data_IF_970236920385
#
_entry.id   IF_970236920385
#
_cell.length_a   1.000
_cell.length_b   1.000
_cell.length_c   1.000
_cell.angle_alpha   90.00
_cell.angle_beta   90.00
_cell.angle_gamma   90.00
#
_symmetry.space_group_name_H-M   'P 1'
#
loop_
_entity.id
_entity.type
_entity.pdbx_description
1 polymer ?
#
# COMPACT_ATOMS: atom_id res chain seq x y z
N UNK A 1 -8.25 3.85 85.60
CA UNK A 1 -7.62 2.62 85.97
C UNK A 1 -8.08 1.67 85.23
N UNK A 2 -6.96 1.07 84.92
CA UNK A 2 -6.31 -0.46 84.76
C UNK A 2 -7.78 -0.86 84.09
N UNK A 3 -7.97 -1.88 82.60
CA UNK A 3 -7.19 -3.10 82.33
C UNK A 3 -7.53 -3.16 81.08
N UNK A 4 -6.75 -3.98 80.63
CA UNK A 4 -6.36 -4.95 79.54
C UNK A 4 -7.71 -5.72 78.66
N UNK A 5 -7.43 -5.82 77.20
CA UNK A 5 -7.96 -6.34 76.77
C UNK A 5 -7.08 -7.03 75.47
N UNK A 6 -7.03 -8.19 75.12
CA UNK A 6 -6.23 -9.21 74.78
C UNK A 6 -6.17 -9.30 73.39
N UNK A 7 -4.71 -9.46 72.65
CA UNK A 7 -4.83 -9.59 71.12
C UNK A 7 -5.18 -11.26 70.75
N UNK A 8 -5.78 -10.72 69.40
CA UNK A 8 -6.56 -12.37 68.67
C UNK A 8 -6.16 -11.94 67.41
N UNK A 9 -5.19 -12.48 67.28
CA UNK A 9 -4.84 -12.31 65.93
C UNK A 9 -5.52 -13.56 65.11
N UNK A 10 -5.95 -12.65 63.95
CA UNK A 10 -6.88 -13.53 62.62
C UNK A 10 -6.57 -12.83 61.54
N UNK A 11 -5.44 -14.04 61.00
CA UNK A 11 -4.92 -13.91 59.72
C UNK A 11 -5.69 -13.67 58.57
N UNK A 12 -5.72 -12.46 58.04
CA UNK A 12 -6.73 -13.03 56.77
C UNK A 12 -5.95 -12.72 55.40
N UNK A 13 -5.81 -14.25 55.06
CA UNK A 13 -5.08 -14.64 53.66
C UNK A 13 -5.54 -13.50 52.97
N UNK A 14 -4.16 -12.48 52.52
CA UNK A 14 -4.37 -11.79 50.76
C UNK A 14 -4.37 -12.82 49.88
N UNK A 15 -5.01 -13.40 49.42
CA UNK A 15 -5.21 -13.71 47.89
C UNK A 15 -4.68 -12.44 47.01
N UNK A 16 -3.48 -12.40 46.87
CA UNK A 16 -3.10 -11.34 45.59
C UNK A 16 -3.08 -11.91 44.27
N UNK A 17 -4.38 -11.15 43.91
CA UNK A 17 -5.12 -11.03 42.46
C UNK A 17 -3.26 -10.90 41.63
N UNK A 18 -2.53 -11.47 41.31
CA UNK A 18 -1.62 -10.98 40.04
C UNK A 18 -2.78 -11.12 39.25
N UNK A 19 -3.43 -10.06 38.98
CA UNK A 19 -3.79 -9.40 37.97
C UNK A 19 -2.64 -9.91 36.81
N UNK A 20 -2.61 -10.52 35.79
CA UNK A 20 -1.65 -9.94 34.89
C UNK A 20 -2.17 -9.22 34.15
N UNK A 21 -1.45 -7.96 34.27
CA UNK A 21 -1.34 -6.98 33.50
C UNK A 21 -0.29 -7.02 32.50
N UNK A 22 -1.07 -7.78 31.08
CA UNK A 22 -0.58 -7.87 30.04
C UNK A 22 -0.06 -6.16 29.61
N UNK A 23 1.47 -6.18 30.47
CA UNK A 23 2.00 -4.72 30.18
C UNK A 23 1.75 -4.84 27.86
N UNK A 24 1.01 -3.62 27.65
CA UNK A 24 0.70 -2.93 26.56
C UNK A 24 1.82 -2.76 26.05
N UNK A 25 2.80 -3.37 25.32
CA UNK A 25 3.83 -3.21 24.65
C UNK A 25 3.55 -3.27 23.34
N UNK A 26 2.82 -2.54 22.76
CA UNK A 26 2.91 -1.76 21.67
C UNK A 26 3.89 -2.11 20.85
N UNK A 27 3.69 -2.67 19.14
CA UNK A 27 4.65 -3.38 18.32
C UNK A 27 6.12 -2.77 18.51
N UNK A 28 6.44 -2.98 19.69
CA UNK A 28 8.22 -3.26 19.65
C UNK A 28 9.34 -3.94 18.80
N UNK A 29 8.62 -4.78 18.25
CA UNK A 29 8.85 -5.82 17.59
C UNK A 29 8.11 -6.11 16.41
N UNK A 30 9.00 -6.12 14.78
CA UNK A 30 8.22 -6.52 13.54
C UNK A 30 8.82 -7.66 13.33
N UNK A 31 7.75 -8.74 13.55
CA UNK A 31 8.22 -10.17 12.91
C UNK A 31 7.63 -10.51 11.71
N UNK A 32 7.67 -11.32 10.78
CA UNK A 32 6.88 -11.97 10.20
C UNK A 32 7.59 -13.44 9.83
N UNK A 33 6.82 -14.59 9.39
CA UNK A 33 7.35 -15.60 9.32
C UNK A 33 8.48 -15.82 8.51
N UNK A 34 9.71 -16.86 9.13
CA UNK A 34 11.50 -16.90 8.28
C UNK A 34 11.27 -17.46 6.66
N UNK A 35 9.69 -17.48 5.93
CA UNK A 35 9.65 -18.00 4.38
C UNK A 35 10.02 -16.33 3.83
N UNK A 36 9.32 -15.95 4.29
CA UNK A 36 9.32 -14.21 3.83
C UNK A 36 10.50 -13.46 3.60
N UNK A 37 11.43 -13.83 4.57
CA UNK A 37 13.01 -13.47 4.54
C UNK A 37 13.54 -13.97 3.53
N UNK A 38 14.00 -13.66 1.83
CA UNK A 38 15.04 -14.08 0.91
C UNK A 38 16.70 -14.38 1.84
N UNK A 39 17.01 -15.26 1.56
CA UNK A 39 18.25 -16.16 1.86
C UNK A 39 19.92 -14.91 1.57
N UNK A 40 20.22 -14.37 2.52
CA UNK A 40 21.05 -13.42 2.71
C UNK A 40 20.55 -12.07 2.46
N UNK A 41 19.26 -11.43 3.20
CA UNK A 41 18.64 -10.00 2.41
C UNK A 41 17.76 -10.17 3.71
N UNK A 42 17.90 -10.50 4.69
CA UNK A 42 17.49 -11.08 6.00
C UNK A 42 17.32 -9.93 6.92
N UNK A 43 18.06 -9.14 6.60
CA UNK A 43 18.93 -8.06 7.48
C UNK A 43 18.34 -6.56 7.00
N UNK A 44 18.73 -6.97 5.58
CA UNK A 44 17.81 -5.79 4.87
C UNK A 44 16.37 -5.73 5.11
N UNK A 45 15.42 -6.75 4.81
CA UNK A 45 14.20 -7.23 4.80
C UNK A 45 13.88 -6.30 6.13
N UNK A 46 14.56 -6.83 7.06
CA UNK A 46 14.52 -7.09 8.57
C UNK A 46 13.71 -4.86 8.90
N UNK A 47 15.07 -4.50 8.47
CA UNK A 47 15.08 -2.56 8.67
C UNK A 47 14.29 -2.01 7.70
N UNK A 48 13.78 -2.43 6.88
CA UNK A 48 12.51 -2.13 6.02
C UNK A 48 11.26 -2.12 6.94
N UNK A 49 10.85 -3.70 7.66
CA UNK A 49 10.05 -4.11 8.10
C UNK A 49 9.74 -3.10 9.66
N UNK A 50 11.21 -2.85 10.23
CA UNK A 50 11.22 -1.92 11.47
C UNK A 50 10.75 -0.57 11.46
N UNK A 51 10.75 -0.01 10.30
CA UNK A 51 10.16 1.38 9.92
C UNK A 51 8.43 1.19 10.85
N UNK A 52 7.85 0.14 10.55
CA UNK A 52 6.63 -0.25 11.28
C UNK A 52 6.42 -0.56 12.53
N UNK A 53 7.38 -0.06 13.30
CA UNK A 53 7.58 -0.28 14.55
C UNK A 53 7.17 1.32 15.60
N UNK A 54 6.33 0.96 16.96
CA UNK A 54 6.19 2.22 17.40
C UNK A 54 7.47 3.21 17.72
N UNK A 55 6.82 4.57 17.31
CA UNK A 55 8.02 5.19 17.97
C UNK A 55 9.04 5.43 17.00
N UNK A 56 9.11 4.79 15.48
CA UNK A 56 10.04 4.72 14.52
C UNK A 56 8.93 5.66 13.38
N UNK A 57 8.41 4.52 12.97
CA UNK A 57 7.35 4.93 11.70
C UNK A 57 6.33 5.04 12.18
N UNK A 58 5.56 4.63 13.37
CA UNK A 58 4.08 4.41 13.85
C UNK A 58 3.74 5.27 15.19
N UNK A 59 2.58 6.07 14.87
CA UNK A 59 2.84 6.82 15.77
C UNK A 59 2.22 6.23 17.02
N UNK A 60 2.66 6.78 18.33
CA UNK A 60 2.37 5.59 19.66
C UNK A 60 1.36 5.86 20.17
N UNK A 61 0.57 7.10 19.85
CA UNK A 61 -0.77 7.83 20.37
C UNK A 61 -1.94 7.52 19.05
N UNK A 62 -1.42 7.45 18.47
CA UNK A 62 -2.62 7.45 17.12
C UNK A 62 -2.83 5.78 16.91
N UNK A 63 -1.57 5.03 16.98
CA UNK A 63 -1.43 3.59 16.49
C UNK A 63 -1.39 3.37 15.08
N UNK A 64 -1.24 4.16 14.14
CA UNK A 64 -1.22 3.89 12.50
C UNK A 64 0.15 4.94 12.63
N UNK A 65 0.60 4.19 10.70
CA UNK A 65 2.03 5.16 10.27
C UNK A 65 1.61 6.66 10.16
N UNK A 66 3.11 7.42 10.40
CA UNK A 66 3.13 8.37 9.94
C UNK A 66 3.54 8.51 8.39
N UNK A 67 3.35 9.73 7.58
CA UNK A 67 2.99 9.45 6.15
C UNK A 67 4.50 9.39 5.85
N UNK A 68 5.45 9.95 6.51
CA UNK A 68 7.13 9.94 6.42
C UNK A 68 7.86 10.32 7.97
N UNK A 69 8.91 9.72 7.56
CA UNK A 69 9.94 10.29 8.31
C UNK A 69 11.22 11.08 7.58
N UNK A 70 11.87 11.88 8.43
CA UNK A 70 12.86 12.91 7.96
C UNK A 70 14.25 12.85 8.50
N UNK A 71 14.77 11.96 8.45
CA UNK A 71 16.25 11.34 8.67
C UNK A 71 17.12 13.35 8.64
N UNK A 72 17.55 13.08 10.06
CA UNK A 72 18.20 14.63 10.62
C UNK A 72 19.33 14.06 11.54
N UNK A 73 20.94 14.74 11.07
CA UNK A 73 22.05 14.46 12.04
C UNK A 73 21.33 14.73 13.74
N UNK A 74 20.60 15.38 13.95
CA UNK A 74 20.65 15.55 15.42
C UNK A 74 18.91 14.56 15.95
N UNK A 75 18.24 13.80 15.12
CA UNK A 75 17.41 13.37 15.08
C UNK A 75 16.30 13.20 14.22
N UNK A 76 15.27 12.11 13.95
CA UNK A 76 14.40 12.17 13.07
C UNK A 76 13.39 13.01 13.16
N UNK A 77 12.97 13.45 12.08
CA UNK A 77 11.28 14.26 12.13
C UNK A 77 10.24 13.38 11.98
N UNK A 78 9.16 13.52 12.46
CA UNK A 78 8.07 12.25 11.89
C UNK A 78 7.11 13.71 11.18
N UNK A 79 6.10 13.14 10.39
CA UNK A 79 4.92 13.76 9.84
C UNK A 79 3.98 13.72 11.22
N UNK A 80 3.21 14.49 10.85
CA UNK A 80 1.87 14.80 12.05
C UNK A 80 0.59 14.32 11.75
N UNK A 81 0.94 13.08 10.45
CA UNK A 81 -0.47 13.48 9.77
C UNK A 81 -0.40 11.63 9.18
N UNK A 82 -1.16 11.30 8.53
CA UNK A 82 -0.78 9.96 7.83
C UNK A 82 -1.37 9.70 6.30
N UNK A 83 -1.22 9.01 5.60
CA UNK A 83 -2.22 8.78 4.49
C UNK A 83 -2.83 6.95 4.70
N UNK A 84 -3.74 7.12 4.02
CA UNK A 84 -4.66 5.54 3.88
C UNK A 84 -4.48 4.44 3.58
N UNK A 85 -3.35 4.86 2.38
CA UNK A 85 -3.25 3.69 2.10
C UNK A 85 -1.67 3.07 2.57
N UNK A 86 -0.61 4.09 3.28
CA UNK A 86 -0.33 3.65 4.33
C UNK A 86 -0.34 2.67 5.47
N UNK A 87 -1.91 2.83 5.75
CA UNK A 87 -2.40 2.47 7.08
C UNK A 87 -2.86 0.93 6.36
N UNK A 88 -3.50 1.21 5.30
CA UNK A 88 -3.43 -0.51 4.50
C UNK A 88 -2.43 -1.59 4.54
N UNK A 89 -1.34 -0.94 4.20
CA UNK A 89 -0.15 -1.76 4.07
C UNK A 89 -0.02 -2.39 5.32
N UNK A 90 -0.02 -1.39 6.55
CA UNK A 90 0.15 -1.36 7.56
C UNK A 90 -0.48 -3.03 8.55
N UNK A 91 -2.01 -2.49 7.86
CA UNK A 91 -3.20 -3.60 8.28
C UNK A 91 -2.73 -5.14 7.92
N UNK A 92 -1.98 -5.40 6.08
CA UNK A 92 -1.43 -6.35 5.96
C UNK A 92 -0.32 -6.62 6.47
N UNK A 93 0.60 -6.03 7.13
CA UNK A 93 1.89 -6.88 7.50
C UNK A 93 1.50 -7.20 8.97
N UNK A 94 0.66 -6.37 9.62
CA UNK A 94 -0.09 -6.85 11.07
C UNK A 94 -0.48 -8.16 11.05
N UNK A 95 -1.42 -8.15 9.55
CA UNK A 95 -2.16 -9.86 9.62
C UNK A 95 -0.97 -10.84 9.68
N UNK A 96 0.10 -10.66 9.10
CA UNK A 96 1.42 -11.68 9.03
C UNK A 96 2.42 -11.38 10.28
N UNK A 97 2.28 -10.67 11.30
CA UNK A 97 2.80 -11.04 12.27
C UNK A 97 2.11 -11.45 13.01
N UNK A 98 0.43 -11.17 13.05
CA UNK A 98 0.13 -11.88 13.79
C UNK A 98 0.15 -13.87 13.63
N UNK A 99 0.21 -13.94 12.09
CA UNK A 99 0.73 -15.48 11.56
C UNK A 99 1.71 -16.01 12.05
N UNK A 100 2.78 -14.94 12.06
CA UNK A 100 3.82 -15.23 12.57
C UNK A 100 3.79 -15.80 14.49
N UNK A 101 2.73 -15.63 14.79
CA UNK A 101 2.40 -15.59 16.45
C UNK A 101 2.53 -14.26 17.09
N UNK A 102 2.43 -13.26 16.77
CA UNK A 102 2.55 -12.33 17.23
C UNK A 102 1.34 -11.79 18.51
N UNK A 103 1.17 -11.84 19.26
CA UNK A 103 -0.24 -11.61 20.45
C UNK A 103 -0.13 -10.07 20.37
N UNK A 104 0.52 -8.77 20.39
CA UNK A 104 0.32 -7.41 20.04
C UNK A 104 0.31 -7.03 18.70
N UNK A 105 0.09 -7.77 17.67
CA UNK A 105 -0.32 -7.85 16.36
C UNK A 105 -2.30 -7.76 16.07
N UNK A 106 -2.48 -8.59 16.82
CA UNK A 106 -3.91 -8.60 17.46
C UNK A 106 -4.82 -7.51 18.10
N UNK A 107 -4.23 -6.86 19.01
CA UNK A 107 -4.26 -5.88 19.62
C UNK A 107 -4.01 -4.49 18.94
N UNK A 108 -3.23 -4.65 17.95
CA UNK A 108 -2.38 -3.21 17.39
C UNK A 108 -4.00 -3.17 16.37
N UNK A 109 -4.08 -4.42 15.48
CA UNK A 109 -5.34 -4.22 14.19
C UNK A 109 -6.54 -3.94 15.13
N UNK A 110 -7.19 -4.51 16.31
CA UNK A 110 -7.97 -4.16 16.65
C UNK A 110 -8.22 -1.96 16.97
N UNK A 111 -7.10 -2.04 17.75
CA UNK A 111 -6.98 -0.35 17.75
C UNK A 111 -6.76 0.25 16.49
N UNK A 112 -6.25 -0.10 15.37
CA UNK A 112 -6.12 0.52 13.75
C UNK A 112 -7.74 0.56 13.29
N UNK A 113 -7.89 -0.85 13.68
CA UNK A 113 -9.34 -0.33 13.22
C UNK A 113 -10.43 0.66 13.95
N UNK A 114 -10.30 0.67 15.41
CA UNK A 114 -11.12 1.45 16.06
C UNK A 114 -11.08 2.95 15.70
N UNK A 115 -9.57 3.47 15.25
CA UNK A 115 -8.89 4.32 14.59
C UNK A 115 -9.89 4.75 13.40
N UNK A 116 -9.99 3.71 12.70
CA UNK A 116 -10.32 3.88 11.49
C UNK A 116 -12.29 3.94 11.44
N UNK A 117 -12.52 3.27 12.47
CA UNK A 117 -13.90 3.40 12.52
C UNK A 117 -14.28 4.82 12.99
N UNK A 118 -13.50 5.60 14.06
CA UNK A 118 -13.52 7.11 14.51
C UNK A 118 -13.25 8.05 13.08
N UNK A 119 -12.51 7.68 12.66
CA UNK A 119 -12.15 8.96 11.32
C UNK A 119 -12.94 9.89 10.74
N UNK A 120 -13.43 10.90 10.62
CA UNK A 120 -13.83 11.54 9.78
C UNK A 120 -13.99 10.92 8.09
N UNK A 121 -15.02 10.70 7.67
CA UNK A 121 -15.86 10.34 6.07
C UNK A 121 -16.12 11.25 5.58
N UNK A 122 -16.60 10.81 3.96
CA UNK A 122 -17.49 11.31 3.05
C UNK A 122 -17.91 10.26 2.74
N UNK A 123 -19.73 10.05 2.82
CA UNK A 123 -20.33 8.79 2.75
C UNK A 123 -19.75 7.63 2.38
N UNK A 124 -19.12 7.53 3.71
CA UNK A 124 -18.34 6.15 4.14
C UNK A 124 -16.79 6.05 3.66
N UNK A 125 -15.86 6.87 2.44
CA UNK A 125 -14.93 6.85 2.06
C UNK A 125 -14.06 7.66 2.91
N UNK A 126 -12.95 7.54 2.89
CA UNK A 126 -11.56 7.68 3.89
C UNK A 126 -10.94 9.10 3.36
N UNK A 127 -10.77 10.20 3.83
CA UNK A 127 -9.93 11.21 3.07
C UNK A 127 -8.55 10.87 2.68
N UNK A 128 -7.97 11.48 2.15
CA UNK A 128 -6.27 11.11 1.75
C UNK A 128 -5.23 10.71 2.89
N UNK A 129 -5.69 11.92 3.47
CA UNK A 129 -4.98 12.37 4.33
C UNK A 129 -5.55 13.06 5.68
N UNK A 130 -5.22 12.45 6.94
CA UNK A 130 -5.39 12.55 7.90
C UNK A 130 -4.11 13.27 9.27
N UNK A 131 -4.70 14.52 9.82
CA UNK A 131 -4.17 14.58 10.54
C UNK A 131 -4.29 14.27 12.13
N UNK A 132 -2.84 14.35 13.00
CA UNK A 132 -2.69 13.84 14.11
C UNK A 132 -3.25 14.75 15.16
N UNK A 133 -4.23 14.55 15.89
CA UNK A 133 -5.08 14.92 16.87
C UNK A 133 -4.85 13.82 18.40
N UNK A 134 -4.00 14.49 19.59
CA UNK A 134 -4.11 13.33 20.65
C UNK A 134 -4.34 12.11 20.06
N UNK A 135 -5.24 11.32 20.39
CA UNK A 135 -5.81 9.94 19.64
C UNK A 135 -6.09 9.69 18.35
N UNK A 136 -6.76 10.72 17.63
CA UNK A 136 -7.68 11.03 16.77
C UNK A 136 -7.20 11.62 15.56
N UNK A 137 -7.83 11.03 14.53
CA UNK A 137 -7.38 11.25 13.08
C UNK A 137 -8.69 12.37 13.03
N UNK A 138 -7.68 13.65 12.09
CA UNK A 138 -8.25 14.79 11.89
C UNK A 138 -8.20 15.42 10.57
N UNK A 139 -9.25 16.18 10.26
CA UNK A 139 -9.31 16.50 8.13
C UNK A 139 -9.26 17.76 8.14
N UNK A 140 -8.55 18.58 7.55
CA UNK A 140 -8.24 19.48 7.76
C UNK A 140 -9.47 20.48 6.19
N UNK A 141 -9.51 21.49 6.48
CA UNK A 141 -10.62 21.85 5.49
C UNK A 141 -10.58 21.88 3.94
N UNK A 142 -9.28 21.81 3.68
CA UNK A 142 -8.88 21.43 2.01
C UNK A 142 -8.63 19.99 2.12
N UNK A 143 -9.06 19.03 3.08
CA UNK A 143 -9.58 17.65 2.54
C UNK A 143 -9.24 16.91 1.58
N UNK A 144 -9.47 15.75 1.31
CA UNK A 144 -9.01 15.35 -0.13
C UNK A 144 -10.30 14.06 -0.27
N UNK A 145 -11.10 13.24 -0.71
CA UNK A 145 -11.65 11.75 -1.00
C UNK A 145 -10.62 11.93 -2.22
N UNK A 146 -9.85 10.72 -2.49
CA UNK A 146 -9.01 10.01 -3.49
C UNK A 146 -9.75 8.82 -3.59
N UNK A 147 -10.06 8.43 -4.58
CA UNK A 147 -10.67 7.26 -5.00
C UNK A 147 -9.41 5.97 -5.14
N UNK A 148 -8.24 6.43 -5.64
CA UNK A 148 -6.49 5.53 -5.85
C UNK A 148 -6.41 5.13 -4.12
N UNK A 149 -6.38 5.95 -3.30
CA UNK A 149 -6.13 5.74 -2.23
C UNK A 149 -7.19 4.81 -1.04
N UNK A 150 -8.75 4.89 -1.54
CA UNK A 150 -9.70 4.26 -0.74
C UNK A 150 -9.62 3.00 -1.65
N UNK A 151 -9.53 2.87 -2.56
CA UNK A 151 -9.51 1.53 -3.42
C UNK A 151 -7.99 0.75 -2.88
N UNK A 152 -6.90 1.48 -2.75
CA UNK A 152 -5.92 0.70 -1.69
C UNK A 152 -6.18 0.72 -0.50
N UNK A 153 -6.74 0.92 0.21
CA UNK A 153 -7.30 0.54 1.62
C UNK A 153 -8.15 -0.31 1.38
N UNK A 154 -9.05 -0.34 0.63
CA UNK A 154 -10.27 -1.34 0.04
C UNK A 154 -9.82 -2.21 0.12
N UNK A 155 -8.85 -2.85 -0.78
CA UNK A 155 -8.69 -3.95 -0.93
C UNK A 155 -7.33 -4.64 0.57
N UNK A 156 -6.57 -3.49 1.36
CA UNK A 156 -6.32 -3.82 2.57
C UNK A 156 -7.28 -4.42 3.26
N UNK A 157 -8.24 -4.00 3.46
CA UNK A 157 -9.66 -3.96 4.70
C UNK A 157 -9.75 -5.70 3.66
N UNK A 158 -10.05 -5.90 2.68
CA UNK A 158 -10.76 -7.06 1.99
C UNK A 158 -9.74 -8.43 2.22
N UNK A 159 -8.36 -8.10 1.79
CA UNK A 159 -7.42 -9.22 2.66
C UNK A 159 -7.46 -9.36 4.10
N UNK A 160 -8.01 -8.22 4.86
CA UNK A 160 -7.47 -8.14 6.55
C UNK A 160 -9.24 -9.28 6.80
N UNK A 161 -10.17 -9.15 6.46
CA UNK A 161 -11.61 -9.77 6.45
C UNK A 161 -11.28 -11.08 5.64
N UNK A 162 -10.55 -11.23 4.44
CA UNK A 162 -10.44 -12.74 3.89
C UNK A 162 -8.88 -14.00 4.78
N UNK A 163 -8.60 -13.17 5.74
CA UNK A 163 -7.83 -13.91 6.34
C UNK A 163 -8.24 -14.40 7.53
N UNK A 164 -9.37 -13.86 8.17
CA UNK A 164 -10.36 -14.03 8.99
C UNK A 164 -11.74 -14.28 9.35
N UNK A 165 -12.33 -14.42 8.50
CA UNK A 165 -13.64 -14.59 8.56
C UNK A 165 -14.02 -15.69 8.87
N UNK A 166 -13.50 -17.07 8.63
CA UNK A 166 -13.52 -18.43 9.42
C UNK A 166 -12.54 -18.71 10.09
N UNK A 167 -11.72 -18.02 10.96
CA UNK A 167 -10.96 -18.18 12.05
C UNK A 167 -12.04 -18.62 13.16
N UNK A 168 -11.41 -19.30 13.76
CA UNK A 168 -12.09 -19.96 15.10
C UNK A 168 -11.62 -19.21 16.11
N UNK A 169 -10.76 -18.15 16.01
CA UNK A 169 -10.45 -17.14 17.35
C UNK A 169 -11.88 -15.83 17.02
N UNK A 170 -12.00 -15.73 17.65
CA UNK A 170 -13.18 -14.90 17.91
C UNK A 170 -12.97 -13.51 17.63
N UNK A 171 -11.61 -12.89 18.38
CA UNK A 171 -10.79 -11.97 18.37
C UNK A 171 -10.77 -11.62 16.81
N UNK A 172 -10.36 -12.10 16.22
CA UNK A 172 -9.81 -12.51 14.77
C UNK A 172 -11.13 -12.41 13.52
N UNK A 173 -12.13 -12.99 14.22
CA UNK A 173 -13.12 -13.35 13.49
C UNK A 173 -13.81 -11.62 13.59
N UNK A 174 -13.69 -11.09 15.01
CA UNK A 174 -14.26 -9.77 15.00
C UNK A 174 -13.71 -8.66 14.36
N UNK A 175 -12.09 -8.92 14.17
CA UNK A 175 -11.22 -8.32 12.87
C UNK A 175 -11.96 -8.12 11.71
N UNK A 176 -12.27 -9.34 11.12
CA UNK A 176 -12.49 -9.72 9.78
C UNK A 176 -14.24 -9.04 10.19
N UNK A 177 -14.82 -9.05 10.57
CA UNK A 177 -16.57 -8.22 10.97
C UNK A 177 -16.49 -6.72 10.58
N UNK A 178 -15.29 -6.14 11.91
CA UNK A 178 -15.01 -4.62 11.49
C UNK A 178 -14.89 -4.43 10.20
N UNK A 179 -13.87 -5.25 9.86
CA UNK A 179 -13.47 -4.67 8.21
C UNK A 179 -14.59 -5.06 6.96
N UNK A 180 -15.24 -5.81 7.31
CA UNK A 180 -16.19 -5.91 6.65
C UNK A 180 -17.28 -4.72 6.73
N UNK A 181 -17.56 -4.20 7.84
CA UNK A 181 -18.56 -3.21 8.35
C UNK A 181 -18.57 -1.75 7.94
N UNK A 182 -16.62 -1.83 8.09
CA UNK A 182 -16.03 -0.35 7.08
C UNK A 182 -16.34 -0.86 5.74
N UNK A 183 -15.77 -1.29 5.02
CA UNK A 183 -15.94 -2.15 3.72
C UNK A 183 -17.68 -1.84 2.74
N UNK A 184 -18.82 -2.12 3.32
CA UNK A 184 -20.26 -1.90 3.26
C UNK A 184 -20.52 -0.53 3.14
N UNK A 185 -20.22 0.02 4.44
CA UNK A 185 -20.31 1.83 4.63
C UNK A 185 -19.58 2.54 3.59
N UNK A 186 -18.85 2.02 2.12
CA UNK A 186 -17.76 3.14 1.36
C UNK A 186 -19.06 2.78 0.11
N UNK A 187 -20.02 1.56 0.01
CA UNK A 187 -20.80 2.07 -1.02
C UNK A 187 -21.40 2.84 -1.52
N UNK A 188 -22.21 4.00 -0.46
CA UNK A 188 -22.35 4.99 -1.19
C UNK A 188 -21.55 6.15 -2.08
N UNK A 189 -20.38 5.94 -1.74
CA UNK A 189 -19.18 6.84 -1.65
C UNK A 189 -18.75 6.63 -2.79
N UNK A 190 -18.37 5.09 -2.95
CA UNK A 190 -18.02 4.48 -4.84
C UNK A 190 -19.06 5.04 -5.92
N UNK A 191 -20.40 4.97 -5.15
CA UNK A 191 -21.59 5.29 -6.01
C UNK A 191 -21.52 6.47 -6.94
N UNK A 192 -20.88 7.52 -5.57
CA UNK A 192 -21.23 9.12 -5.36
C UNK A 192 -19.99 9.50 -6.55
N UNK A 193 -19.13 8.61 -6.71
CA UNK A 193 -18.11 9.31 -7.75
C UNK A 193 -18.02 8.63 -8.96
N UNK A 194 -19.34 7.69 -9.13
CA UNK A 194 -18.96 7.51 -11.02
C UNK A 194 -20.00 8.72 -11.28
N UNK A 195 -18.96 9.06 -12.78
CA UNK A 195 -20.17 10.18 -13.66
C UNK A 195 -20.91 9.07 -14.52
N UNK A 196 -21.95 9.05 -14.63
CA UNK A 196 -22.71 8.42 -15.28
C UNK A 196 -23.00 9.36 -17.03
N UNK A 197 -22.61 10.25 -16.98
CA UNK A 197 -22.19 11.39 -18.04
C UNK A 197 -21.03 10.61 -18.95
N UNK A 198 -19.64 10.17 -18.26
CA UNK A 198 -18.50 10.11 -18.95
C UNK A 198 -18.71 8.62 -18.96
N UNK A 199 -19.53 8.06 -17.80
CA UNK A 199 -19.23 6.41 -18.02
C UNK A 199 -17.54 6.11 -17.07
N UNK A 200 -17.08 6.70 -16.56
CA UNK A 200 -15.54 7.26 -15.89
C UNK A 200 -15.76 7.28 -14.39
N UNK A 201 -15.03 6.52 -13.51
CA UNK A 201 -14.76 6.83 -12.23
C UNK A 201 -14.36 8.31 -12.09
N UNK A 202 -14.47 9.35 -11.46
CA UNK A 202 -14.10 10.73 -10.81
C UNK A 202 -13.09 9.75 -9.78
N UNK A 203 -11.87 11.04 -9.97
CA UNK A 203 -10.62 10.83 -9.01
C UNK A 203 -10.76 10.90 -7.53
N UNK A 204 -12.09 11.77 -6.95
CA UNK A 204 -12.27 11.93 -6.12
C UNK A 204 -12.96 13.10 -5.86
N UNK A 205 -12.92 13.54 -3.95
CA UNK A 205 -14.21 14.92 -4.08
C UNK A 205 -13.17 15.46 -3.25
N UNK A 206 -13.34 16.90 -2.74
CA UNK A 206 -13.17 18.31 -2.33
C UNK A 206 -13.49 18.65 -1.37
N UNK A 207 -13.00 18.55 -0.21
CA UNK A 207 -14.00 19.13 1.11
C UNK A 207 -14.08 20.39 0.85
N UNK A 208 -12.88 21.44 0.74
CA UNK A 208 -13.16 22.86 0.20
C UNK A 208 -14.21 23.16 -0.48
N UNK A 209 -13.78 22.53 -1.64
CA UNK A 209 -14.99 22.97 -2.66
C UNK A 209 -16.65 22.78 -2.61
N UNK A 210 -16.75 21.31 -2.04
CA UNK A 210 -17.68 20.77 -1.51
C UNK A 210 -18.11 20.30 -3.18
N UNK A 211 -17.33 20.02 -4.01
CA UNK A 211 -17.15 19.42 -5.53
C UNK A 211 -16.08 18.18 -5.91
N UNK A 212 -16.30 17.64 -6.76
CA UNK A 212 -15.52 16.50 -7.51
C UNK A 212 -14.24 17.23 -7.96
N UNK A 213 -13.37 16.08 -7.94
CA UNK A 213 -11.58 16.68 -8.61
C UNK A 213 -12.09 16.40 -9.88
N UNK A 214 -11.42 17.44 -10.63
CA UNK A 214 -11.50 18.01 -11.91
C UNK A 214 -11.39 16.61 -13.21
N UNK A 215 -10.48 15.70 -12.84
CA UNK A 215 -10.29 14.77 -13.76
C UNK A 215 -10.73 13.03 -13.10
N UNK A 216 -10.98 12.15 -14.32
CA UNK A 216 -11.06 10.81 -14.33
C UNK A 216 -10.30 9.79 -14.12
N UNK A 217 -10.16 8.61 -13.67
CA UNK A 217 -9.83 7.51 -13.53
C UNK A 217 -10.31 6.85 -15.21
N UNK A 218 -8.97 6.40 -16.19
CA UNK A 218 -9.33 6.03 -17.17
C UNK A 218 -8.43 5.05 -18.52
N UNK A 219 -7.37 4.95 -17.37
CA UNK A 219 -6.78 3.79 -17.62
C UNK A 219 -6.48 2.45 -17.35
N UNK A 220 -6.30 1.66 -17.78
CA UNK A 220 -6.02 -0.16 -17.25
C UNK A 220 -4.39 0.10 -16.66
N UNK A 221 -3.90 1.12 -17.15
CA UNK A 221 -2.17 0.83 -17.39
C UNK A 221 -1.93 1.59 -16.01
N UNK A 222 -2.40 2.33 -15.63
CA UNK A 222 -2.01 3.35 -14.01
C UNK A 222 -2.50 2.12 -12.64
N UNK A 223 -2.09 2.94 -11.90
CA UNK A 223 -2.28 1.91 -10.24
C UNK A 223 -3.45 2.57 -9.83
N UNK A 224 -4.23 3.85 -10.29
CA UNK A 224 -5.75 3.96 -10.53
C UNK A 224 -6.97 2.94 -10.53
N UNK A 225 -6.49 2.06 -11.29
CA UNK A 225 -7.27 1.00 -11.86
C UNK A 225 -7.97 -0.18 -10.80
N UNK A 226 -7.20 -0.03 -9.83
CA UNK A 226 -7.97 -0.93 -8.82
C UNK A 226 -9.10 0.19 -8.27
N UNK A 227 -9.37 1.42 -7.48
CA UNK A 227 -10.10 1.71 -7.38
C UNK A 227 -11.27 1.41 -8.33
N UNK A 228 -11.42 1.63 -9.66
CA UNK A 228 -12.35 1.31 -10.13
C UNK A 228 -12.85 -0.19 -10.36
N UNK A 229 -12.04 -1.52 -10.38
CA UNK A 229 -12.34 -2.69 -10.42
C UNK A 229 -13.03 -2.71 -8.58
N UNK A 230 -12.23 -1.79 -7.93
CA UNK A 230 -13.22 -2.53 -6.45
C UNK A 230 -14.91 -1.29 -6.35
N UNK A 231 -14.67 -0.66 -7.04
CA UNK A 231 -16.48 0.59 -7.06
C UNK A 231 -17.15 -0.14 -7.46
N UNK A 232 -16.56 -1.22 -9.10
CA UNK A 232 -18.05 -2.21 -9.81
C UNK A 232 -18.15 -3.03 -8.79
N UNK A 233 -16.93 -4.10 -8.21
CA UNK A 233 -17.39 -5.26 -7.49
C UNK A 233 -18.21 -4.54 -5.89
N UNK A 234 -18.00 -4.09 -5.30
CA UNK A 234 -18.67 -3.30 -3.81
C UNK A 234 -19.59 -2.79 -4.23
N UNK A 235 -20.25 -2.12 -5.26
CA UNK A 235 -21.49 -1.58 -5.61
C UNK A 235 -22.53 -2.59 -6.38
N UNK A 236 -21.90 -3.95 -7.08
CA UNK A 236 -23.12 -4.49 -7.48
C UNK A 236 -23.77 -5.39 -6.49
N UNK A 237 -24.70 -5.57 -7.28
CA UNK A 237 -26.30 -5.75 -7.10
C UNK A 237 -27.48 -4.65 -5.77
N UNK A 238 -26.04 -3.44 -5.53
CA UNK A 238 -27.10 -2.26 -5.15
C UNK A 238 -27.93 -1.41 -6.00
N UNK A 239 -28.60 -0.80 -5.70
CA UNK A 239 -29.49 0.30 -6.54
C UNK A 239 -28.78 1.42 -7.35
N UNK A 240 -27.63 1.88 -6.68
CA UNK A 240 -26.77 2.64 -7.91
C UNK A 240 -25.34 1.70 -7.86
N UNK A 241 -25.25 0.30 -8.71
CA UNK A 241 -24.51 -0.37 -9.20
C UNK A 241 -23.44 0.66 -10.28
N UNK A 242 -22.21 0.80 -9.84
CA UNK A 242 -21.13 1.19 -10.91
C UNK A 242 -20.95 -0.21 -11.69
N UNK A 243 -21.61 0.26 -12.85
CA UNK A 243 -21.27 -0.79 -14.19
C UNK A 243 -20.15 -1.16 -14.22
N UNK A 244 -19.90 -2.65 -15.11
CA UNK A 244 -18.85 -3.08 -15.73
C UNK A 244 -17.97 -2.72 -16.47
N UNK A 245 -18.74 -1.67 -17.11
CA UNK A 245 -18.51 -0.85 -18.39
C UNK A 245 -17.38 0.16 -17.76
N UNK A 246 -17.63 0.69 -16.83
CA UNK A 246 -16.96 1.48 -15.87
C UNK A 246 -14.87 1.04 -16.43
N UNK A 247 -15.44 0.01 -16.20
CA UNK A 247 -13.68 -0.30 -16.15
C UNK A 247 -13.05 -1.41 -17.64
N UNK A 248 -14.32 -2.33 -17.98
CA UNK A 248 -13.93 -3.05 -19.08
C UNK A 248 -13.82 -1.78 -20.54
N UNK A 249 -13.99 -0.60 -20.44
CA UNK A 249 -14.11 0.35 -21.57
C UNK A 249 -13.01 1.19 -21.52
N UNK A 250 -11.79 1.20 -20.86
CA UNK A 250 -11.36 2.30 -19.96
C UNK A 250 -9.37 1.37 -21.09
N UNK A 251 -8.93 2.74 -21.95
CA UNK A 251 -7.90 2.10 -22.44
C UNK A 251 -6.93 1.77 -21.76
N UNK A 252 -6.30 0.69 -22.94
CA UNK A 252 -4.84 0.23 -22.69
C UNK A 252 -3.90 0.29 -23.40
N UNK A 253 -3.53 1.56 -23.22
CA UNK A 253 -2.28 2.00 -24.21
C UNK A 253 -0.70 0.92 -24.26
N UNK A 254 -0.34 0.66 -25.02
CA UNK A 254 0.64 -0.49 -25.36
C UNK A 254 1.85 0.27 -26.30
N UNK A 255 3.50 0.24 -25.84
CA UNK A 255 4.22 1.03 -26.68
C UNK A 255 4.50 -0.25 -27.65
N UNK A 256 5.23 0.03 -28.72
CA UNK A 256 6.39 -0.88 -29.78
C UNK A 256 7.47 -0.37 -29.53
N UNK A 257 8.34 -1.49 -28.51
CA UNK A 257 9.64 -0.92 -28.35
C UNK A 257 10.60 -2.09 -29.19
N UNK A 258 11.39 -1.52 -30.37
CA UNK A 258 12.51 -2.52 -31.09
C UNK A 258 14.00 -1.89 -30.52
N UNK A 259 14.74 -2.06 -29.45
CA UNK A 259 15.97 -1.72 -29.56
C UNK A 259 17.03 -3.17 -29.57
N UNK A 260 17.57 -3.21 -30.51
CA UNK A 260 19.07 -4.18 -30.69
C UNK A 260 18.69 -5.75 -30.97
N UNK A 261 17.54 -5.79 -31.82
CA UNK A 261 16.14 -7.10 -31.84
C UNK A 261 15.38 -7.13 -30.66
N UNK A 262 15.42 -6.90 -29.98
CA UNK A 262 14.79 -7.16 -28.72
C UNK A 262 13.13 -6.30 -28.89
N UNK A 263 12.38 -6.78 -29.65
CA UNK A 263 10.87 -6.93 -29.48
C UNK A 263 10.47 -7.08 -28.28
N UNK A 264 9.70 -5.45 -27.73
CA UNK A 264 8.74 -5.69 -26.30
C UNK A 264 7.73 -4.72 -26.51
N UNK A 265 6.24 -4.97 -25.99
CA UNK A 265 5.50 -4.46 -25.98
C UNK A 265 4.73 -4.03 -24.45
N UNK A 266 5.70 -2.79 -23.81
CA UNK A 266 4.68 -2.67 -22.38
C UNK A 266 3.95 -1.77 -22.28
N UNK A 267 3.09 -1.65 -21.42
CA UNK A 267 1.96 -1.13 -20.62
C UNK A 267 2.49 0.07 -20.54
N UNK A 268 1.57 1.29 -20.96
CA UNK A 268 2.22 2.61 -21.33
C UNK A 268 1.41 3.20 -20.05
N UNK A 269 1.83 3.17 -18.46
CA UNK A 269 1.20 4.17 -17.65
C UNK A 269 1.80 5.63 -17.99
N UNK A 270 1.00 6.59 -17.10
CA UNK A 270 0.90 7.76 -17.38
C UNK A 270 2.50 8.69 -17.63
N UNK A 271 3.43 8.25 -16.66
CA UNK A 271 4.36 9.14 -16.32
C UNK A 271 5.45 8.33 -16.84
N UNK A 272 5.33 6.43 -16.37
CA UNK A 272 6.32 5.91 -16.53
C UNK A 272 6.62 5.25 -15.40
N UNK A 273 6.46 5.90 -14.35
CA UNK A 273 6.54 5.36 -13.32
C UNK A 273 6.55 3.98 -12.76
N UNK A 274 7.29 2.94 -12.09
CA UNK A 274 6.99 1.47 -12.11
C UNK A 274 5.46 1.20 -11.19
N UNK A 275 5.83 1.70 -10.19
CA UNK A 275 4.34 1.80 -9.34
C UNK A 275 3.12 2.11 -9.81
N UNK A 276 3.43 2.60 -11.10
CA UNK A 276 1.62 2.71 -11.75
C UNK A 276 1.30 1.74 -12.38
N UNK A 277 2.37 0.79 -12.57
CA UNK A 277 1.91 -0.61 -13.23
C UNK A 277 1.84 -1.61 -12.69
N UNK A 278 2.92 -1.89 -11.51
CA UNK A 278 3.14 -2.68 -10.62
C UNK A 278 2.27 -2.59 -9.12
N UNK A 279 2.12 -1.63 -8.84
CA UNK A 279 1.39 -1.48 -7.70
C UNK A 279 0.77 -2.75 -7.14
N UNK A 280 -0.58 -2.83 -8.20
CA UNK A 280 -2.10 -3.25 -7.96
C UNK A 280 -2.04 -4.41 -8.06
N UNK A 281 -0.81 -5.25 -8.27
CA UNK A 281 -0.34 -6.82 -8.18
C UNK A 281 0.02 -6.87 -6.86
N UNK A 282 0.38 -5.47 -5.94
CA UNK A 282 0.09 -6.52 -4.59
C UNK A 282 -1.03 -7.01 -3.50
N UNK A 283 -1.87 -6.53 -4.69
CA UNK A 283 -3.58 -7.16 -3.91
C UNK A 283 -4.45 -8.17 -4.78
N UNK A 284 -4.38 -7.77 -6.51
CA UNK A 284 -4.70 -8.97 -7.02
C UNK A 284 -3.45 -9.45 -7.80
N UNK A 285 -3.34 -10.81 -7.95
CA UNK A 285 -2.41 -11.33 -8.79
C UNK A 285 -2.78 -11.30 -10.13
N UNK A 286 -2.34 -9.96 -10.82
CA UNK A 286 -3.07 -10.14 -12.56
C UNK A 286 -2.58 -10.24 -13.23
N UNK A 287 -0.86 -11.24 -13.57
CA UNK A 287 -0.69 -11.92 -14.23
C UNK A 287 -1.04 -13.46 -14.30
N UNK A 288 -1.82 -13.69 -13.43
CA UNK A 288 -2.78 -14.99 -13.64
C UNK A 288 -4.37 -14.46 -14.20
N UNK A 289 -4.77 -13.45 -14.09
CA UNK A 289 -5.87 -13.05 -14.53
C UNK A 289 -6.03 -12.54 -16.45
N UNK A 290 -4.91 -11.68 -16.29
CA UNK A 290 -4.50 -11.01 -17.90
C UNK A 290 -4.73 -11.84 -18.54
N UNK A 291 -5.43 -11.69 -19.92
CA UNK A 291 -5.34 -12.74 -21.19
C UNK A 291 -3.55 -13.11 -21.79
N UNK A 292 -2.88 -11.85 -21.62
CA UNK A 292 -1.01 -11.89 -21.97
C UNK A 292 -0.67 -11.26 -20.58
N UNK A 293 0.21 -11.66 -19.82
CA UNK A 293 1.27 -11.01 -19.05
C UNK A 293 2.55 -10.47 -19.51
N UNK A 294 2.49 -10.99 -20.94
CA UNK A 294 4.04 -9.91 -21.39
C UNK A 294 4.17 -8.84 -21.44
N UNK A 295 3.06 -7.91 -21.40
CA UNK A 295 2.77 -6.47 -21.44
C UNK A 295 3.60 -6.00 -20.18
N UNK A 296 3.09 -6.88 -18.92
CA UNK A 296 3.80 -6.39 -17.47
C UNK A 296 5.78 -7.11 -17.71
N UNK A 297 5.99 -8.11 -18.10
CA UNK A 297 7.06 -8.21 -18.42
C UNK A 297 7.98 -7.31 -19.07
N UNK A 298 7.39 -6.85 -20.66
CA UNK A 298 8.09 -5.78 -21.27
C UNK A 298 8.41 -4.38 -19.95
N UNK A 299 7.56 -4.32 -19.29
CA UNK A 299 7.34 -3.02 -18.61
C UNK A 299 8.60 -3.61 -17.24
N UNK A 300 8.55 -4.78 -16.95
CA UNK A 300 10.08 -5.29 -16.37
C UNK A 300 11.36 -5.43 -16.91
N UNK A 301 11.37 -5.47 -17.68
CA UNK A 301 12.69 -5.43 -18.49
C UNK A 301 12.98 -4.17 -19.30
N UNK A 302 12.35 -3.20 -19.69
CA UNK A 302 12.77 -1.96 -20.03
C UNK A 302 12.97 -1.14 -18.93
N UNK A 303 12.33 -1.03 -17.55
CA UNK A 303 13.01 -0.55 -15.84
C UNK A 303 14.48 -1.67 -15.44
N UNK A 304 14.82 -2.74 -16.45
CA UNK A 304 15.91 -3.13 -15.69
C UNK A 304 16.72 -2.58 -16.65
N UNK A 305 16.52 -2.65 -17.80
CA UNK A 305 17.69 -2.23 -19.28
C UNK A 305 17.93 -0.70 -18.41
N UNK A 306 16.83 0.08 -18.06
CA UNK A 306 17.37 1.65 -17.86
C UNK A 306 18.43 1.17 -16.58
N UNK A 307 17.89 0.54 -15.35
CA UNK A 307 18.71 0.60 -14.40
C UNK A 307 20.34 -0.05 -14.71
N UNK A 308 20.19 -1.09 -15.54
CA UNK A 308 21.36 -1.41 -15.65
C UNK A 308 22.37 -0.31 -16.73
N UNK A 309 21.40 0.44 -17.33
CA UNK A 309 22.54 1.79 -17.91
C UNK A 309 22.99 2.63 -17.53
N UNK A 310 22.28 3.09 -15.99
CA UNK A 310 22.30 3.93 -15.37
C UNK A 310 23.05 3.41 -13.87
N UNK A 311 24.12 2.81 -14.24
CA UNK A 311 25.32 2.26 -13.17
C UNK A 311 24.65 1.53 -11.88
N UNK A 312 22.92 0.93 -12.30
CA UNK A 312 22.75 0.23 -11.03
C UNK A 312 22.10 0.29 -10.26
N UNK A 313 21.39 1.97 -10.78
CA UNK A 313 20.17 2.51 -9.83
C UNK A 313 19.17 1.68 -9.35
N UNK A 314 18.49 1.96 -8.40
CA UNK A 314 16.94 1.26 -8.43
C UNK A 314 16.11 1.64 -9.56
N UNK A 315 14.95 1.01 -9.76
CA UNK A 315 14.19 1.08 -10.26
C UNK A 315 13.52 2.55 -10.47
N UNK A 316 12.80 2.96 -11.49
CA UNK A 316 12.44 4.61 -11.84
C UNK A 316 10.88 4.55 -10.91
N UNK A 317 10.64 5.12 -10.02
CA UNK A 317 8.76 5.56 -9.65
C UNK A 317 9.38 6.90 -8.84
N UNK A 318 7.42 7.16 -8.78
CA UNK A 318 7.38 8.15 -7.57
C UNK A 318 7.66 7.84 -7.06
N UNK A 319 8.48 9.07 -5.93
CA UNK A 319 9.54 9.15 -4.80
C UNK A 319 9.94 10.68 -4.27
N UNK A 320 10.37 10.66 -3.01
CA UNK A 320 11.28 11.53 -2.50
C UNK A 320 12.54 12.39 -3.01
N UNK A 321 12.57 13.50 -3.70
CA UNK A 321 13.76 13.62 -4.55
C UNK A 321 14.97 13.56 -3.12
N UNK A 322 16.10 13.93 -3.85
CA UNK A 322 16.79 13.73 -3.09
C UNK A 322 17.16 15.30 -2.10
N UNK A 323 16.75 16.37 -2.68
CA UNK A 323 16.20 17.54 -1.44
C UNK A 323 15.17 17.01 -0.59
N UNK A 324 14.74 16.06 -0.33
CA UNK A 324 13.37 15.86 0.50
C UNK A 324 11.89 16.13 -0.20
N UNK A 325 11.97 16.61 -1.34
CA UNK A 325 10.88 17.09 -2.14
C UNK A 325 9.97 15.52 -2.46
N UNK A 326 9.20 15.67 -3.37
CA UNK A 326 8.30 14.65 -3.77
C UNK A 326 8.29 14.71 -5.69
N UNK A 327 8.32 13.91 -6.16
CA UNK A 327 8.62 13.70 -7.40
C UNK A 327 7.90 13.11 -8.35
N UNK A 328 7.04 12.70 -10.02
CA UNK A 328 6.47 11.46 -10.19
C UNK A 328 8.24 11.17 -11.32
N UNK A 329 8.80 10.35 -10.70
CA UNK A 329 9.73 9.84 -11.52
C UNK A 329 9.78 8.35 -12.55
N UNK A 330 9.86 8.32 -13.52
CA UNK A 330 9.45 7.38 -14.55
C UNK A 330 10.34 7.31 -15.82
N UNK A 331 10.48 6.35 -16.92
CA UNK A 331 11.34 5.98 -17.88
C UNK A 331 10.26 6.45 -19.21
N UNK A 332 10.48 7.30 -19.84
CA UNK A 332 10.45 7.64 -21.48
C UNK A 332 9.60 6.26 -22.37
N UNK A 333 10.68 5.38 -22.28
CA UNK A 333 10.04 4.11 -22.67
C UNK A 333 8.70 3.33 -22.60
N UNK A 334 8.27 3.59 -21.15
CA UNK A 334 6.99 3.24 -20.62
C UNK A 334 6.12 4.30 -20.68
N UNK A 335 6.28 5.26 -20.80
CA UNK A 335 4.54 6.66 -20.70
C UNK A 335 4.28 7.02 -21.23
N UNK A 336 2.92 6.97 -21.27
CA UNK A 336 2.02 7.71 -22.26
C UNK A 336 2.50 8.88 -22.71
N UNK A 337 2.23 9.55 -21.57
CA UNK A 337 2.63 11.18 -21.16
C UNK A 337 3.64 11.78 -22.17
N UNK A 338 4.85 11.17 -21.99
CA UNK A 338 6.08 11.40 -23.28
C UNK A 338 5.44 10.83 -25.05
N UNK A 339 4.83 9.98 -25.13
CA UNK A 339 4.70 9.27 -26.20
C UNK A 339 3.22 10.11 -27.22
N UNK A 340 2.16 10.20 -26.16
CA UNK A 340 1.16 11.13 -26.91
C UNK A 340 1.31 12.83 -26.79
N UNK A 341 1.76 13.39 -25.76
CA UNK A 341 1.86 14.51 -25.34
C UNK A 341 3.14 14.97 -25.63
N UNK A 342 4.43 14.60 -25.46
CA UNK A 342 5.36 15.19 -25.69
C UNK A 342 5.72 15.77 -24.21
N UNK A 343 5.29 15.48 -23.14
CA UNK A 343 5.63 15.98 -21.75
C UNK A 343 6.95 15.20 -20.88
N UNK A 344 7.86 16.50 -20.98
CA UNK A 344 8.66 15.79 -20.51
C UNK A 344 8.99 14.84 -19.04
N UNK A 345 9.51 13.87 -19.27
CA UNK A 345 9.90 12.58 -18.10
C UNK A 345 10.90 13.18 -17.38
N UNK A 346 10.64 12.83 -15.93
CA UNK A 346 12.49 12.50 -15.04
C UNK A 346 11.93 11.60 -14.67
N UNK A 347 13.78 10.96 -14.93
CA UNK A 347 14.39 10.14 -14.17
C UNK A 347 15.60 10.08 -13.90
N UNK A 348 15.16 10.81 -12.85
CA UNK A 348 16.87 11.61 -12.16
C UNK A 348 16.90 10.71 -11.02
N UNK A 349 16.33 10.25 -10.12
CA UNK A 349 16.51 9.28 -9.67
C UNK A 349 15.84 7.64 -9.43
N UNK A 350 16.28 6.40 -8.92
CA UNK A 350 15.34 5.56 -8.69
C UNK A 350 15.33 5.56 -7.05
N UNK A 351 13.79 4.53 -6.88
CA UNK A 351 14.04 4.42 -5.85
C UNK A 351 13.94 2.73 -4.75
N UNK A 352 13.74 1.89 -4.16
CA UNK A 352 14.48 1.03 -3.75
C UNK A 352 12.94 0.21 -3.55
N UNK A 353 11.92 0.64 -3.40
CA UNK A 353 10.21 0.32 -3.30
C UNK A 353 9.92 -0.37 -4.68
N UNK A 354 10.37 0.33 -6.10
CA UNK A 354 10.00 -0.10 -7.46
C UNK A 354 10.99 -1.27 -7.14
N UNK A 355 12.09 -1.48 -7.11
CA UNK A 355 13.17 -2.57 -6.91
C UNK A 355 12.62 -4.07 -6.24
N UNK A 356 11.76 -3.05 -5.62
CA UNK A 356 11.38 -4.28 -4.76
C UNK A 356 9.87 -4.94 -5.15
N UNK A 357 9.39 -3.98 -5.62
CA UNK A 357 7.89 -4.58 -6.08
C UNK A 357 8.10 -5.62 -7.89
N UNK A 358 9.61 -5.56 -8.12
CA UNK A 358 9.63 -6.46 -8.80
C UNK A 358 9.99 -7.93 -8.75
N UNK A 359 10.03 -8.00 -6.90
CA UNK A 359 10.35 -9.43 -6.86
C UNK A 359 9.24 -10.49 -6.91
N UNK A 360 7.75 -9.66 -7.07
CA UNK A 360 6.66 -10.40 -7.57
C UNK A 360 6.62 -11.15 -8.83
N UNK A 361 7.55 -10.68 -9.36
CA UNK A 361 8.14 -11.27 -11.11
C UNK A 361 9.31 -12.43 -11.10
N UNK A 362 10.25 -11.77 -10.45
CA UNK A 362 11.28 -12.51 -10.82
C UNK A 362 12.11 -12.03 -9.16
N UNK A 363 11.61 -13.30 -8.02
CA UNK A 363 12.40 -12.81 -6.74
C UNK A 363 13.74 -13.28 -6.72
N UNK A 364 14.61 -13.91 -7.45
CA UNK A 364 16.09 -14.15 -7.16
C UNK A 364 16.71 -12.88 -7.92
N UNK A 365 16.25 -12.65 -9.27
CA UNK A 365 16.91 -10.91 -9.70
C UNK A 365 16.51 -9.70 -9.13
N UNK A 366 15.29 -9.42 -8.21
CA UNK A 366 14.50 -8.52 -7.44
C UNK A 366 15.71 -8.61 -6.66
N UNK A 367 16.18 -9.68 -5.85
CA UNK A 367 16.79 -9.50 -4.19
C UNK A 367 18.56 -9.48 -4.61
N UNK A 368 19.05 -10.27 -5.91
CA UNK A 368 20.13 -10.00 -6.49
C UNK A 368 20.59 -8.10 -6.54
N UNK A 369 19.77 -7.67 -7.49
CA UNK A 369 19.50 -6.50 -7.19
C UNK A 369 19.74 -5.10 -6.27
N UNK A 370 18.72 -5.63 -5.04
CA UNK A 370 18.34 -4.86 -4.16
C UNK A 370 20.06 -5.06 -3.25
N UNK A 371 20.55 -6.47 -3.83
CA UNK A 371 22.18 -6.40 -2.87
C UNK A 371 22.93 -6.02 -3.27
N UNK A 372 22.46 -5.40 -4.62
CA UNK A 372 23.85 -4.59 -5.81
C UNK A 372 23.46 -3.39 -5.14
N UNK A 373 22.43 -2.97 -4.58
CA UNK A 373 21.75 -1.52 -4.51
C UNK A 373 22.35 -1.10 -3.25
N UNK A 374 22.13 -1.95 -2.32
CA UNK A 374 23.03 -1.78 -1.24
C UNK A 374 24.79 -1.70 -0.82
N UNK A 375 25.06 -2.31 -2.05
CA UNK A 375 26.51 -2.75 -1.88
C UNK A 375 26.88 -1.32 -2.37
N UNK A 376 26.39 -0.83 -3.76
CA UNK A 376 26.93 0.15 -4.18
C UNK A 376 26.42 1.98 -3.08
N UNK A 377 25.57 1.89 -2.66
CA UNK A 377 25.16 2.78 -1.57
C UNK A 377 24.89 2.26 -0.22
N UNK A 378 25.61 2.03 0.43
CA UNK A 378 25.54 1.54 1.96
C UNK A 378 24.96 2.56 2.71
N UNK A 379 24.93 3.62 2.72
CA UNK A 379 24.32 4.65 3.89
C UNK A 379 22.81 4.64 3.44
N UNK A 380 22.17 3.80 2.07
CA UNK A 380 20.71 3.69 2.04
C UNK A 380 20.27 2.88 2.86
N UNK A 381 20.58 2.51 3.61
CA UNK A 381 19.63 1.31 4.55
C UNK A 381 20.25 2.32 6.10
N UNK A 382 19.18 2.34 6.89
CA UNK A 382 18.58 3.24 7.68
C UNK A 382 17.86 2.31 9.09
N UNK A 383 18.36 2.56 10.59
CA UNK A 383 17.49 1.82 11.45
C UNK A 383 15.89 1.90 11.47
N UNK A 384 15.63 3.03 10.68
CA UNK A 384 14.03 3.15 10.40
C UNK A 384 13.53 2.89 9.13
N UNK A 385 14.34 2.03 8.13
CA UNK A 385 14.01 1.51 7.03
C UNK A 385 15.19 2.02 6.06
N UNK A 386 14.87 1.82 4.82
CA UNK A 386 15.66 2.25 3.32
C UNK A 386 14.82 3.45 2.81
N UNK A 387 16.56 4.54 2.90
CA UNK A 387 16.18 5.83 2.50
C UNK A 387 15.12 5.91 0.57
N UNK A 388 14.02 6.40 0.75
CA UNK A 388 13.09 6.20 -0.47
C UNK A 388 13.75 6.47 -1.65
N UNK A 389 14.85 7.49 -1.74
CA UNK A 389 15.55 8.15 -3.43
C UNK A 389 16.81 7.54 -3.16
N UNK A 390 17.66 7.37 -4.34
CA UNK A 390 19.24 7.68 -4.51
C UNK A 390 18.72 8.55 -6.12
N UNK A 391 20.07 8.86 -6.40
CA UNK A 391 19.97 9.84 -7.80
C UNK A 391 21.11 8.95 -8.23
N UNK A 392 21.85 9.39 -9.82
CA UNK A 392 22.53 8.28 -10.81
C UNK A 392 24.22 9.11 -9.76
N UNK A 393 24.06 10.08 -9.19
CA UNK A 393 25.19 10.32 -9.13
C UNK A 393 25.89 10.03 -7.38
N UNK A 394 24.65 9.40 -6.96
CA UNK A 394 24.74 8.38 -5.66
C UNK A 394 24.07 9.60 -4.51
N UNK A 395 23.85 10.83 -4.64
CA UNK A 395 22.93 11.19 -3.79
C UNK A 395 21.71 10.77 -3.20
N UNK A 396 21.66 10.74 -1.81
CA UNK A 396 20.71 9.86 -1.14
C UNK A 396 19.27 10.71 -0.52
N UNK A 397 18.34 10.46 -0.71
CA UNK A 397 16.92 11.55 0.13
C UNK A 397 17.69 10.88 1.72
N UNK A 398 16.95 12.26 2.31
CA UNK A 398 17.30 11.82 4.15
C UNK A 398 15.58 11.63 4.19
N UNK A 399 14.30 11.31 3.47
CA UNK A 399 13.21 10.94 3.58
C UNK A 399 12.60 9.53 3.79
N UNK A 400 12.16 8.90 4.32
CA UNK A 400 11.52 7.74 4.47
C UNK A 400 9.89 7.96 4.30
N UNK A 401 9.22 7.34 2.90
CA UNK A 401 7.67 7.43 2.93
C UNK A 401 7.41 6.03 3.19
N UNK A 402 5.85 6.21 3.64
CA UNK A 402 5.26 4.78 4.68
C UNK A 402 4.82 4.07 3.73
N UNK A 403 4.03 4.61 2.60
CA UNK A 403 3.73 4.13 1.55
C UNK A 403 4.80 3.32 0.31
N UNK A 404 5.56 3.71 0.53
CA UNK A 404 6.95 3.33 -0.33
C UNK A 404 7.70 1.64 0.24
N UNK A 405 7.78 2.39 1.49
CA UNK A 405 8.48 1.13 3.03
C UNK A 405 7.04 -0.01 2.76
N UNK A 406 5.79 0.28 2.14
CA UNK A 406 4.82 -0.29 2.66
C UNK A 406 4.74 -1.48 1.14
N UNK A 407 5.22 -0.33 0.30
CA UNK A 407 5.29 -0.94 -1.32
C UNK A 407 6.26 -2.27 -1.46
N UNK A 408 7.65 -2.09 -0.53
CA UNK A 408 8.91 -2.55 -0.22
C UNK A 408 8.51 -3.62 0.39
N UNK A 409 8.12 -3.68 1.64
CA UNK A 409 7.67 -5.26 2.56
C UNK A 409 6.25 -5.80 2.11
N UNK A 410 5.61 -5.35 1.57
CA UNK A 410 4.27 -5.94 0.81
C UNK A 410 4.97 -6.31 -0.55
N UNK A 411 5.64 -6.34 -1.06
CA UNK A 411 6.42 -7.38 -2.31
C UNK A 411 6.61 -8.63 -1.55
N UNK A 412 7.41 -9.13 -0.88
CA UNK A 412 7.89 -9.78 -0.53
C UNK A 412 6.44 -10.73 0.45
N UNK A 413 5.52 -10.40 0.85
CA UNK A 413 4.25 -11.09 1.79
C UNK A 413 3.06 -10.64 0.38
N UNK A 414 3.32 -10.32 -0.55
CA UNK A 414 2.32 -10.00 -1.48
C UNK A 414 1.58 -11.72 -2.16
N UNK A 415 1.92 -12.89 -2.28
CA UNK A 415 1.30 -13.51 -2.32
C UNK A 415 0.37 -14.04 -1.02
N UNK A 416 0.64 -13.30 -0.03
CA UNK A 416 -0.19 -13.93 1.23
C UNK A 416 -1.53 -13.09 1.36
N UNK A 417 -1.24 -12.07 0.79
CA UNK A 417 -2.15 -10.73 0.66
C UNK A 417 -2.93 -10.74 -0.65
N UNK A 418 -2.67 -11.58 -1.67
CA UNK A 418 -3.48 -11.75 -2.88
C UNK A 418 -3.94 -12.72 -3.07
N UNK A 419 -4.27 -14.06 -1.80
CA UNK A 419 -4.27 -15.03 -1.36
C UNK A 419 -5.82 -14.85 -0.59
N UNK A 420 -5.56 -13.65 0.48
CA UNK A 420 -6.76 -13.22 1.42
C UNK A 420 -7.82 -12.15 0.72
N UNK A 421 -7.22 -11.38 -0.50
CA UNK A 421 -7.99 -10.96 -1.15
C UNK A 421 -9.04 -11.52 -1.98
N UNK A 422 -8.71 -12.97 -2.57
CA UNK A 422 -9.22 -13.78 -3.20
C UNK A 422 -9.71 -14.91 -2.52
N UNK A 423 -9.59 -14.96 -1.02
CA UNK A 423 -10.85 -15.41 -0.19
C UNK A 423 -11.95 -14.74 0.02
N UNK A 424 -11.83 -13.39 0.54
CA UNK A 424 -12.55 -12.32 0.12
C UNK A 424 -13.70 -12.36 -0.72
N UNK A 425 -13.35 -12.00 -2.12
CA UNK A 425 -13.56 -12.00 -3.38
C UNK A 425 -14.69 -13.36 -3.62
N UNK A 426 -14.14 -14.67 -3.22
CA UNK A 426 -14.52 -15.78 -3.33
C UNK A 426 -16.14 -15.87 -2.36
N UNK A 427 -16.06 -15.28 -1.25
CA UNK A 427 -16.82 -15.08 0.09
C UNK A 427 -17.76 -14.19 -0.41
N UNK A 428 -17.70 -13.02 -1.58
CA UNK A 428 -18.64 -12.69 -1.99
C UNK A 428 -18.97 -12.71 -3.59
N UNK A 429 -18.66 -13.76 -3.86
CA UNK A 429 -19.18 -14.24 -4.98
C UNK A 429 -18.60 -13.65 -6.27
N UNK A 430 -17.62 -12.72 -5.97
CA UNK A 430 -16.86 -11.90 -7.15
C UNK A 430 -16.13 -12.35 -7.70
N UNK A 431 -15.49 -13.72 -8.19
CA UNK A 431 -14.34 -13.91 -8.55
C UNK A 431 -14.81 -13.61 -10.38
N UNK A 432 -16.29 -14.35 -10.48
CA UNK A 432 -16.27 -14.50 -12.28
C UNK A 432 -16.13 -12.86 -12.35
N UNK A 433 -17.02 -11.94 -11.80
CA UNK A 433 -17.01 -10.58 -12.29
C UNK A 433 -15.28 -9.95 -12.59
N UNK A 434 -14.67 -10.37 -11.83
CA UNK A 434 -13.03 -9.76 -11.47
C UNK A 434 -12.69 -10.33 -13.04
N UNK A 435 -12.72 -11.71 -13.29
CA UNK A 435 -12.42 -12.57 -14.50
C UNK A 435 -13.10 -12.02 -15.89
N UNK A 436 -14.04 -11.48 -15.90
CA UNK A 436 -14.61 -10.62 -16.95
C UNK A 436 -13.99 -9.02 -16.90
N UNK A 437 -13.80 -8.60 -15.97
CA UNK A 437 -12.76 -7.72 -15.85
C UNK A 437 -11.66 -7.46 -16.84
N UNK A 438 -11.10 -8.49 -16.34
CA UNK A 438 -9.61 -8.85 -16.21
C UNK A 438 -10.00 -9.35 -18.08
N UNK A 439 -10.84 -10.46 -18.12
CA UNK A 439 -10.65 -10.67 -20.16
C UNK A 439 -10.39 -9.70 -20.70
N UNK A 440 -10.75 -8.12 -20.83
CA UNK A 440 -10.96 -7.03 -21.12
C UNK A 440 -9.28 -6.05 -21.33
N UNK A 441 -8.55 -6.79 -20.57
CA UNK A 441 -7.26 -6.41 -19.77
C UNK A 441 -6.82 -6.91 -21.20
N UNK A 442 -7.08 -6.09 -22.64
CA UNK A 442 -6.25 -6.40 -24.04
C UNK A 442 -5.84 -5.13 -24.29
N UNK A 443 -4.82 -4.43 -25.39
CA UNK A 443 -4.26 -3.30 -26.21
C UNK A 443 -5.67 -2.95 -26.72
N UNK A 444 -5.83 -1.62 -26.35
CA UNK A 444 -6.94 -1.00 -27.21
C UNK A 444 -5.99 0.22 -28.07
N UNK A 445 -5.10 0.36 -27.79
CA UNK A 445 -4.21 1.22 -28.88
C UNK A 445 -2.33 0.63 -28.93
N UNK A 446 -1.89 0.39 -29.94
CA UNK A 446 -0.71 0.57 -29.91
C UNK A 446 0.29 1.87 -30.13
N UNK A 447 1.54 2.17 -29.73
CA UNK A 447 1.80 3.77 -29.73
C UNK A 447 3.57 2.68 -30.32
N UNK A 448 3.79 3.42 -31.52
CA UNK A 448 4.98 3.08 -31.74
C UNK A 448 5.72 4.34 -31.48
N UNK A 449 7.07 3.97 -31.53
CA UNK A 449 8.68 4.77 -30.77
C UNK A 449 8.69 5.19 -32.06
N UNK A 450 9.04 6.50 -32.33
CA UNK A 450 9.57 7.12 -33.22
C UNK A 450 11.22 6.44 -33.74
#
# INVERSE_FOLDING_TARGET
>A
MIKQISYFVTGILSLSLLGCVEETRATEKIKIDSKYYPKGFETELQSNLDFFMDGVGVSPSVKVPYDHIILGSDGNTVANYTNITGVGFYLNLLTEMQRAGSSSAVLRMEEVLSVLESAPKWNGLFFWLYGFSENELTVSNDGKISAVDNGNLALSLAALSGAYYDSNNDRLKAIATRSESLLSAQKLGWSSLYDTNRGLLRAGWSKDTGTYLGYHIDRKTNESRLAVIWAVLSTEGSAQAVPASAFTTMPMPVGRYNHDGVYLEPLLSWDGSYFQTMMPSLWINEAKLMPDSRYLEAVNQLHKQYSDANNGIPFVSASATPNNGYHAYGIKEVSESYYKYQNSISSAAGTPHASALYYMSDPTDAVARLKAIKAGYPMIETKAGWRDAVAPDGTLSNKLIAIDQGMFVGAFIASSVQQDVSNYFERKGWKASLEQMYDTFVPTEYINYP
#
